data_IF_660560954012
#
_entry.id   IF_660560954012
#
_cell.length_a   1.000
_cell.length_b   1.000
_cell.length_c   1.000
_cell.angle_alpha   90.00
_cell.angle_beta   90.00
_cell.angle_gamma   90.00
#
_symmetry.space_group_name_H-M   'P 1'
#
loop_
_entity.id
_entity.type
_entity.pdbx_description
1 polymer ?
#
# COMPACT_ATOMS: atom_id res chain seq x y z
N UNK A 1 45.37 51.37 -2.38
CA UNK A 1 44.47 50.53 -1.87
C UNK A 1 43.12 50.60 -1.85
N UNK A 2 42.15 49.87 -1.72
CA UNK A 2 40.63 49.52 -1.66
C UNK A 2 40.40 48.75 -2.84
N UNK A 3 40.57 47.24 -3.06
CA UNK A 3 39.75 46.48 -3.89
C UNK A 3 40.16 44.55 -3.80
N UNK A 4 39.10 44.48 -2.24
CA UNK A 4 39.47 43.12 -2.05
C UNK A 4 38.33 43.30 -0.67
N UNK A 5 36.76 43.64 -1.47
CA UNK A 5 36.19 43.08 -0.52
C UNK A 5 34.54 43.31 -1.23
N UNK A 6 34.41 42.43 -2.36
CA UNK A 6 33.20 42.23 -2.96
C UNK A 6 33.11 40.74 -3.44
N UNK A 7 33.96 40.14 -3.11
CA UNK A 7 33.66 38.38 -3.22
C UNK A 7 33.60 37.38 -2.14
N UNK A 8 33.03 37.89 -0.78
CA UNK A 8 33.16 37.09 0.34
C UNK A 8 31.10 36.88 0.71
N UNK A 9 30.58 38.06 0.38
CA UNK A 9 29.18 38.26 -0.01
C UNK A 9 28.20 37.24 -0.82
N UNK A 10 28.79 36.84 -2.01
CA UNK A 10 28.40 36.05 -2.96
C UNK A 10 28.35 35.06 -2.56
N UNK A 11 29.39 34.73 -1.85
CA UNK A 11 29.69 32.63 -1.80
C UNK A 11 28.04 32.51 -0.92
N UNK A 12 28.01 33.30 0.35
CA UNK A 12 27.31 32.84 1.54
C UNK A 12 25.99 33.14 1.18
N UNK A 13 25.64 33.26 -0.15
CA UNK A 13 24.27 33.73 -0.61
C UNK A 13 23.89 32.18 -1.54
N UNK A 14 24.45 31.51 -1.89
CA UNK A 14 24.26 30.86 -2.69
C UNK A 14 24.03 29.26 -1.82
N UNK A 15 24.28 29.37 -0.92
CA UNK A 15 24.62 28.20 0.45
C UNK A 15 22.74 28.09 1.26
N UNK A 16 22.05 29.21 0.68
CA UNK A 16 21.02 29.61 1.61
C UNK A 16 19.64 28.97 0.36
N UNK A 17 20.27 28.52 -1.25
CA UNK A 17 18.89 27.84 -1.38
C UNK A 17 19.08 26.19 -1.55
N UNK A 18 20.01 25.58 -1.02
CA UNK A 18 20.02 23.97 -0.51
C UNK A 18 18.88 24.27 0.83
N UNK A 19 17.11 24.68 0.48
CA UNK A 19 16.46 24.16 1.55
C UNK A 19 16.16 23.09 1.03
N UNK A 20 16.59 21.76 1.72
CA UNK A 20 16.40 20.50 1.83
C UNK A 20 15.00 20.69 1.07
N UNK A 21 14.85 20.01 0.00
CA UNK A 21 13.22 19.25 -0.46
C UNK A 21 13.18 18.04 -0.11
N UNK A 22 13.16 17.83 1.97
CA UNK A 22 13.01 16.76 2.21
C UNK A 22 11.44 16.19 2.13
N UNK A 23 11.70 15.69 0.72
CA UNK A 23 10.95 14.34 0.46
C UNK A 23 9.79 13.86 1.04
N UNK A 24 8.87 14.04 1.52
CA UNK A 24 7.71 13.62 2.25
C UNK A 24 8.11 11.85 2.62
N UNK A 25 7.86 11.43 3.66
CA UNK A 25 7.93 9.97 3.44
C UNK A 25 6.82 9.44 3.10
N UNK A 26 6.85 8.05 2.18
CA UNK A 26 5.74 7.98 1.40
C UNK A 26 4.84 7.48 2.31
N UNK A 27 3.62 7.40 2.28
CA UNK A 27 2.42 7.25 3.29
C UNK A 27 1.26 6.12 2.86
N UNK A 28 1.32 5.29 3.13
CA UNK A 28 1.09 3.91 3.14
C UNK A 28 -0.47 4.02 4.58
N UNK A 29 -1.55 3.43 4.03
CA UNK A 29 -2.93 3.34 4.63
C UNK A 29 -3.10 2.02 4.75
N UNK A 30 -2.77 1.08 5.89
CA UNK A 30 -2.93 -0.15 5.62
C UNK A 30 -4.43 -0.44 6.64
N UNK A 31 -5.07 -1.32 6.07
CA UNK A 31 -6.76 -1.47 6.58
C UNK A 31 -6.04 -2.93 7.10
N UNK A 32 -6.56 -3.44 8.08
CA UNK A 32 -6.78 -4.22 8.91
C UNK A 32 -7.55 -4.09 9.85
N UNK A 33 -8.08 -5.98 10.36
CA UNK A 33 -8.80 -5.90 11.71
C UNK A 33 -8.09 -6.02 13.10
N UNK A 34 -8.76 -5.98 14.14
CA UNK A 34 -7.84 -6.43 15.58
C UNK A 34 -6.85 -7.77 15.61
N UNK A 35 -6.94 -8.32 14.67
CA UNK A 35 -5.91 -9.89 14.83
C UNK A 35 -4.65 -9.21 13.93
N UNK A 36 -5.49 -9.10 12.57
CA UNK A 36 -4.29 -9.34 11.74
C UNK A 36 -2.70 -8.27 11.98
N UNK A 37 -3.76 -6.81 12.51
CA UNK A 37 -2.51 -5.95 12.29
C UNK A 37 -1.66 -6.04 13.61
N UNK A 38 -1.87 -6.53 14.73
CA UNK A 38 -1.24 -6.71 15.94
C UNK A 38 0.34 -8.09 15.12
N UNK A 39 -1.05 -8.69 14.49
CA UNK A 39 0.65 -9.92 14.24
C UNK A 39 1.13 -9.54 12.71
N UNK A 40 1.38 -8.35 12.30
CA UNK A 40 1.54 -7.62 10.90
C UNK A 40 2.50 -6.40 11.81
N UNK A 41 3.50 -6.36 13.05
CA UNK A 41 3.77 -4.80 13.84
C UNK A 41 4.76 -5.08 13.23
N UNK A 42 5.73 -6.20 13.29
CA UNK A 42 7.56 -6.59 12.75
C UNK A 42 7.53 -5.76 11.77
N UNK A 43 6.49 -6.31 10.92
CA UNK A 43 6.58 -6.26 9.57
C UNK A 43 6.71 -4.54 9.01
N UNK A 44 5.28 -3.86 10.03
CA UNK A 44 5.25 -2.07 9.86
C UNK A 44 6.03 -1.66 10.17
N UNK A 45 6.83 -1.94 11.55
CA UNK A 45 8.36 -1.34 12.21
C UNK A 45 9.09 -1.27 11.00
N UNK A 46 9.66 -2.16 10.22
CA UNK A 46 10.59 -2.99 9.21
C UNK A 46 10.22 -1.73 8.54
N UNK A 47 9.04 -1.11 7.68
CA UNK A 47 8.67 -0.43 6.68
C UNK A 47 8.85 0.91 7.84
N UNK A 48 8.69 0.97 8.64
CA UNK A 48 8.72 2.41 9.03
C UNK A 48 10.51 2.96 9.40
N UNK A 49 11.16 1.73 9.83
CA UNK A 49 12.54 1.79 9.75
C UNK A 49 13.58 2.03 8.53
N UNK A 50 12.75 1.86 7.54
CA UNK A 50 13.02 1.86 5.71
C UNK A 50 12.44 3.27 5.20
N UNK A 51 11.68 4.22 6.12
CA UNK A 51 11.00 5.30 5.75
C UNK A 51 9.71 5.34 5.29
N UNK A 52 8.79 4.80 5.21
CA UNK A 52 7.50 4.78 4.78
C UNK A 52 6.79 5.11 6.56
N UNK A 53 5.72 5.83 5.84
CA UNK A 53 4.59 6.32 7.18
C UNK A 53 3.86 5.38 7.31
N UNK A 54 3.20 4.75 7.92
CA UNK A 54 2.27 3.42 7.73
C UNK A 54 1.42 3.91 8.96
N UNK A 55 0.09 3.87 8.37
CA UNK A 55 -0.93 4.55 9.34
C UNK A 55 -2.26 3.23 9.40
N UNK A 56 -2.46 2.47 10.38
CA UNK A 56 -3.27 1.52 10.55
C UNK A 56 -4.82 2.01 10.46
N UNK A 57 -6.01 1.32 9.88
CA UNK A 57 -6.85 1.85 10.36
C UNK A 57 -8.35 0.47 10.30
N UNK A 58 -8.98 1.11 10.70
CA UNK A 58 -10.01 -0.57 10.60
C UNK A 58 -11.34 -0.55 9.23
N UNK A 59 -12.08 -0.94 8.85
CA UNK A 59 -12.79 -1.38 8.18
C UNK A 59 -14.27 -0.63 8.10
N UNK A 60 -14.58 0.23 9.37
CA UNK A 60 -14.90 1.44 9.36
C UNK A 60 -14.55 2.48 8.90
N UNK A 61 -12.86 3.11 9.03
CA UNK A 61 -12.56 4.28 8.88
C UNK A 61 -11.96 4.25 6.87
N UNK A 62 -12.46 3.22 6.79
CA UNK A 62 -11.95 2.94 5.20
C UNK A 62 -12.60 4.04 4.02
N UNK A 63 -14.06 4.09 4.57
CA UNK A 63 -14.46 5.28 3.64
C UNK A 63 -13.66 6.81 3.53
N UNK A 64 -13.25 6.95 4.98
CA UNK A 64 -12.33 8.33 5.23
C UNK A 64 -11.12 8.54 4.49
N UNK A 65 -10.54 7.51 3.99
CA UNK A 65 -9.40 7.06 3.86
C UNK A 65 -9.26 6.27 2.43
N UNK A 66 -10.46 6.11 1.60
CA UNK A 66 -10.44 5.35 0.37
C UNK A 66 -9.81 5.88 -0.87
N UNK A 67 -9.23 7.09 -0.87
CA UNK A 67 -8.97 8.40 -1.60
C UNK A 67 -7.36 7.79 -1.15
N UNK A 68 -6.64 7.66 -0.56
CA UNK A 68 -5.27 7.71 0.01
C UNK A 68 -4.26 6.65 -1.16
N UNK A 69 -3.51 7.30 -1.70
CA UNK A 69 -2.75 7.50 -2.77
C UNK A 69 -2.11 5.65 -2.88
N UNK A 70 -2.06 5.39 -1.66
CA UNK A 70 -1.62 3.43 -1.53
C UNK A 70 -2.41 3.06 -0.13
N UNK A 71 -3.37 2.21 -0.45
CA UNK A 71 -4.20 1.45 -0.08
C UNK A 71 -3.39 -0.15 0.52
N UNK A 72 -3.33 -0.69 1.87
CA UNK A 72 -2.56 -1.92 1.98
C UNK A 72 -3.85 -2.74 2.68
N UNK A 73 -4.24 -4.09 2.44
CA UNK A 73 -5.54 -4.38 2.91
C UNK A 73 -4.97 -5.88 3.19
N UNK A 74 -4.54 -5.79 4.40
CA UNK A 74 -4.31 -7.11 5.40
C UNK A 74 -4.90 -8.14 6.00
N UNK A 75 -6.02 -9.18 5.23
CA UNK A 75 -6.83 -10.06 5.40
C UNK A 75 -7.47 -10.82 4.29
N UNK A 76 -7.78 -11.97 4.72
CA UNK A 76 -8.97 -12.79 3.49
C UNK A 76 -10.43 -12.49 3.36
N UNK A 77 -10.92 -13.38 2.27
CA UNK A 77 -12.49 -13.24 2.14
C UNK A 77 -13.58 -13.55 3.83
N UNK A 78 -12.55 -14.37 4.70
CA UNK A 78 -13.03 -14.21 5.55
C UNK A 78 -12.73 -14.08 7.04
N UNK A 79 -11.70 -12.71 6.63
CA UNK A 79 -11.39 -11.78 7.43
C UNK A 79 -12.63 -11.12 8.59
N UNK A 80 -12.83 -11.24 9.96
CA UNK A 80 -13.60 -10.37 10.80
C UNK A 80 -13.85 -8.80 10.61
N UNK A 81 -14.42 -8.38 11.26
CA UNK A 81 -14.55 -6.73 11.45
C UNK A 81 -14.52 -5.58 9.97
N UNK A 82 -15.31 -6.79 9.29
CA UNK A 82 -15.54 -6.13 7.64
C UNK A 82 -15.03 -6.07 6.64
N UNK A 83 -13.68 -6.46 7.06
CA UNK A 83 -12.27 -6.48 6.10
C UNK A 83 -12.67 -7.86 5.34
N UNK A 84 -13.11 -9.00 5.54
CA UNK A 84 -13.57 -9.72 4.35
C UNK A 84 -14.45 -9.85 3.63
N UNK A 85 -15.74 -8.69 4.20
CA UNK A 85 -16.50 -7.87 3.04
C UNK A 85 -16.10 -7.34 1.87
N UNK A 86 -15.00 -6.77 2.63
CA UNK A 86 -14.69 -5.76 1.66
C UNK A 86 -13.88 -6.37 0.82
N UNK A 87 -12.47 -7.32 1.29
CA UNK A 87 -11.84 -8.69 0.77
C UNK A 87 -12.37 -9.35 -0.74
N UNK A 88 -13.57 -9.46 -0.20
CA UNK A 88 -14.09 -10.83 -1.06
C UNK A 88 -15.52 -9.62 -2.07
N UNK A 89 -15.85 -8.37 -1.63
CA UNK A 89 -15.66 -7.74 -3.06
C UNK A 89 -15.04 -7.28 -3.84
N UNK A 90 -13.61 -7.22 -3.55
CA UNK A 90 -12.82 -6.82 -4.48
C UNK A 90 -12.37 -7.30 -5.55
N UNK A 91 -11.63 -8.78 -4.49
CA UNK A 91 -11.45 -10.14 -5.08
C UNK A 91 -12.43 -10.45 -6.77
N UNK A 92 -12.29 -11.36 -7.69
CA UNK A 92 -13.10 -12.12 -8.63
C UNK A 92 -13.20 -13.31 -7.85
N UNK A 93 -13.90 -14.28 -8.27
CA UNK A 93 -14.46 -15.39 -8.16
C UNK A 93 -13.50 -16.38 -8.23
N UNK A 94 -12.36 -16.14 -9.00
CA UNK A 94 -11.35 -17.48 -8.69
C UNK A 94 -10.35 -16.85 -8.19
N UNK A 95 -10.39 -15.80 -7.56
CA UNK A 95 -9.08 -15.43 -6.71
C UNK A 95 -10.01 -15.67 -5.42
N UNK A 96 -11.33 -15.67 -4.57
CA UNK A 96 -11.45 -16.17 -3.62
C UNK A 96 -11.36 -17.68 -3.62
N UNK A 97 -11.88 -18.46 -5.01
CA UNK A 97 -11.70 -19.64 -5.02
C UNK A 97 -9.85 -20.22 -4.37
N UNK A 98 -9.30 -19.75 -4.97
CA UNK A 98 -7.96 -19.63 -4.95
C UNK A 98 -7.65 -20.05 -3.57
N UNK A 99 -7.94 -18.75 -2.90
CA UNK A 99 -7.66 -18.67 -1.01
C UNK A 99 -8.41 -19.56 -0.35
N UNK A 100 -9.65 -20.25 -0.75
CA UNK A 100 -9.92 -20.85 0.18
C UNK A 100 -9.91 -22.70 -0.33
N UNK A 101 -8.84 -22.92 -1.73
CA UNK A 101 -8.25 -24.34 -2.11
C UNK A 101 -7.41 -25.05 -1.46
N UNK A 102 -6.52 -24.44 -0.65
CA UNK A 102 -5.38 -25.23 0.20
C UNK A 102 -5.48 -24.28 1.82
N UNK A 103 -5.26 -24.63 2.71
CA UNK A 103 -4.66 -24.27 4.15
C UNK A 103 -3.44 -23.97 3.62
N UNK A 104 -2.52 -23.82 2.58
CA UNK A 104 -1.11 -22.80 2.80
C UNK A 104 -1.66 -22.15 2.21
N UNK A 105 -2.81 -21.10 1.21
CA UNK A 105 -3.17 -20.47 0.00
C UNK A 105 -2.76 -19.01 0.39
N UNK A 106 -2.36 -18.10 -0.26
CA UNK A 106 -2.20 -17.29 0.22
C UNK A 106 -1.77 -15.82 -1.21
N UNK A 107 -2.10 -14.85 -1.42
CA UNK A 107 -2.45 -14.12 -2.41
C UNK A 107 -1.91 -12.58 -2.11
N UNK A 108 -0.95 -11.99 -3.10
CA UNK A 108 -1.09 -10.54 -3.05
C UNK A 108 -1.58 -10.16 -4.71
N UNK A 109 -2.49 -9.33 -4.43
CA UNK A 109 -3.03 -8.68 -5.38
C UNK A 109 -3.03 -7.05 -5.68
N UNK A 110 -2.81 -6.67 -6.64
CA UNK A 110 -2.12 -5.24 -7.01
C UNK A 110 -3.55 -4.61 -8.01
N UNK A 111 -4.13 -3.84 -7.51
CA UNK A 111 -5.19 -3.20 -8.09
C UNK A 111 -4.54 -1.39 -7.97
N UNK A 112 -4.38 -1.37 -9.51
CA UNK A 112 -4.21 0.21 -10.09
C UNK A 112 -5.67 0.75 -10.26
N UNK A 113 -5.68 2.20 -9.99
CA UNK A 113 -6.97 2.79 -9.99
C UNK A 113 -8.57 2.66 -9.22
N UNK A 114 -8.23 1.66 -8.37
CA UNK A 114 -9.51 0.88 -7.93
C UNK A 114 -10.57 1.98 -7.67
N UNK A 115 -10.27 2.61 -6.79
CA UNK A 115 -11.76 3.97 -6.64
C UNK A 115 -10.81 5.45 -7.38
N UNK A 116 -9.70 5.52 -7.16
CA UNK A 116 -9.77 7.07 -7.53
C UNK A 116 -8.40 6.85 -8.59
N UNK A 117 -7.99 7.82 -9.54
CA UNK A 117 -6.94 7.99 -10.36
C UNK A 117 -5.55 8.02 -9.52
N UNK A 118 -4.49 7.28 -10.04
CA UNK A 118 -3.13 7.29 -9.59
C UNK A 118 -3.26 6.15 -7.92
N UNK A 119 -4.01 5.38 -7.74
CA UNK A 119 -4.23 4.57 -6.56
C UNK A 119 -3.87 3.85 -7.38
N UNK A 120 -2.79 3.09 -5.53
CA UNK A 120 -2.32 1.81 -5.57
C UNK A 120 -3.27 1.05 -4.77
N UNK A 121 -3.99 -0.55 -4.96
CA UNK A 121 -4.32 -0.80 -3.34
C UNK A 121 -3.80 -2.28 -3.71
N UNK A 122 -3.42 -2.53 -2.64
CA UNK A 122 -2.86 -3.56 -2.56
C UNK A 122 -3.29 -4.69 -1.37
N UNK A 123 -3.64 -6.36 -1.94
CA UNK A 123 -4.79 -6.96 -1.07
C UNK A 123 -3.36 -7.81 -0.68
N UNK A 124 -3.48 -8.08 0.45
CA UNK A 124 -2.46 -9.49 0.74
C UNK A 124 -3.30 -10.49 1.72
N UNK A 125 -3.61 -11.52 1.02
CA UNK A 125 -4.50 -12.57 2.13
C UNK A 125 -4.13 -13.81 2.21
N UNK A 126 -4.36 -14.01 3.03
CA UNK A 126 -4.49 -15.86 3.32
C UNK A 126 -5.18 -16.48 3.36
N UNK A 127 -5.51 -18.03 3.35
CA UNK A 127 -6.52 -18.55 3.90
C UNK A 127 -6.73 -18.80 5.23
N UNK A 128 -5.23 -18.19 6.78
CA UNK A 128 -5.52 -17.98 7.71
C UNK A 128 -4.84 -16.71 7.85
N UNK A 129 -5.04 -16.15 9.28
CA UNK A 129 -4.25 -14.85 10.02
C UNK A 129 -2.47 -15.29 9.74
N UNK A 130 -2.06 -16.93 9.90
CA UNK A 130 -0.61 -16.69 9.82
C UNK A 130 0.10 -16.86 8.33
N UNK A 131 -0.95 -17.14 7.54
CA UNK A 131 -0.52 -17.25 5.84
C UNK A 131 -0.80 -15.78 5.51
N UNK A 132 -1.87 -14.78 5.92
CA UNK A 132 -2.17 -13.35 5.78
C UNK A 132 -1.01 -12.78 6.74
N UNK A 133 -0.16 -13.08 7.70
CA UNK A 133 1.06 -12.74 7.73
C UNK A 133 2.26 -12.86 7.13
N UNK A 134 2.24 -14.05 6.89
CA UNK A 134 3.46 -14.32 5.70
C UNK A 134 3.05 -14.36 4.51
N UNK A 135 2.06 -13.84 4.09
CA UNK A 135 2.01 -12.68 2.66
C UNK A 135 2.52 -11.42 3.16
N UNK A 136 2.33 -11.07 4.12
CA UNK A 136 2.84 -9.62 4.32
C UNK A 136 3.98 -9.64 4.46
N UNK A 137 4.48 -10.36 5.54
CA UNK A 137 6.50 -10.22 5.50
C UNK A 137 7.58 -10.95 4.46
N UNK A 138 6.42 -11.89 3.54
CA UNK A 138 7.35 -12.13 2.30
C UNK A 138 7.22 -11.15 0.95
N UNK A 139 6.30 -10.01 1.18
CA UNK A 139 6.33 -8.85 0.44
C UNK A 139 6.61 -7.99 0.71
N UNK A 140 7.19 -7.43 2.00
CA UNK A 140 6.98 -6.19 2.78
C UNK A 140 8.49 -5.66 1.68
N UNK A 141 9.10 -6.00 1.45
CA UNK A 141 10.56 -5.28 0.53
C UNK A 141 9.87 -4.95 -0.68
N UNK A 142 9.04 -5.44 -1.30
CA UNK A 142 8.36 -5.37 -2.81
C UNK A 142 7.26 -4.00 -2.78
N UNK A 143 6.66 -4.10 -1.46
CA UNK A 143 5.63 -2.74 -0.81
C UNK A 143 6.53 -1.80 -0.88
N UNK A 144 7.73 -1.58 -0.14
CA UNK A 144 8.54 -0.70 0.29
C UNK A 144 9.20 -0.40 -1.84
N UNK A 145 9.14 -0.98 -2.11
CA UNK A 145 10.21 -0.70 -4.02
C UNK A 145 9.12 0.15 -4.62
N UNK A 146 7.43 -0.51 -4.29
CA UNK A 146 5.94 0.10 -4.54
C UNK A 146 6.35 1.89 -4.53
N UNK A 147 6.60 1.43 -2.80
CA UNK A 147 6.45 3.03 -2.18
C UNK A 147 7.52 3.59 -2.92
N UNK A 148 8.52 2.97 -2.96
CA UNK A 148 10.06 4.55 -3.58
C UNK A 148 9.81 4.31 -4.67
N UNK A 149 9.36 4.02 -5.53
CA UNK A 149 9.10 4.19 -6.82
C UNK A 149 8.08 5.12 -7.95
N UNK A 150 7.00 5.69 -6.68
CA UNK A 150 5.95 6.51 -7.24
C UNK A 150 5.87 6.98 -8.86
N UNK A 151 5.50 5.56 -9.29
CA UNK A 151 5.19 6.16 -11.09
C UNK A 151 5.36 4.93 -12.29
N UNK A 152 5.57 3.74 -11.96
CA UNK A 152 6.16 2.74 -12.91
C UNK A 152 5.49 1.17 -12.22
N UNK A 153 4.43 0.72 -12.28
CA UNK A 153 3.62 -0.80 -12.39
C UNK A 153 4.98 -1.53 -12.19
N UNK A 154 5.07 -2.41 -11.04
CA UNK A 154 6.33 -3.30 -11.50
C UNK A 154 5.96 -4.54 -11.01
N UNK A 155 6.14 -5.24 -12.20
CA UNK A 155 5.63 -7.02 -12.41
C UNK A 155 5.90 -7.23 -11.10
N UNK A 156 5.04 -7.59 -9.63
CA UNK A 156 5.60 -8.75 -8.91
C UNK A 156 6.13 -10.21 -9.51
N UNK A 157 7.17 -10.47 -9.56
CA UNK A 157 7.56 -11.70 -10.62
C UNK A 157 6.96 -12.93 -10.20
N UNK A 158 6.78 -13.57 -11.05
CA UNK A 158 5.89 -15.05 -10.99
C UNK A 158 4.65 -14.89 -10.15
N UNK A 159 2.95 -15.24 -10.62
CA UNK A 159 2.73 -16.07 -11.47
C UNK A 159 2.04 -15.02 -12.74
N UNK A 160 1.41 -15.90 -14.05
CA UNK A 160 0.73 -15.35 -14.73
C UNK A 160 -0.37 -13.71 -14.60
N UNK A 161 -0.29 -12.90 -14.79
CA UNK A 161 -1.55 -11.91 -14.62
C UNK A 161 -2.68 -13.04 -15.49
N UNK A 162 -3.49 -12.57 -15.06
CA UNK A 162 -4.67 -13.34 -15.36
C UNK A 162 -5.55 -12.06 -15.57
N UNK A 163 -5.63 -11.64 -17.17
CA UNK A 163 -5.91 -10.09 -17.17
C UNK A 163 -7.76 -10.95 -17.64
N UNK A 164 -8.51 -11.07 -16.44
CA UNK A 164 -10.36 -11.17 -16.10
C UNK A 164 -10.40 -9.95 -16.07
N UNK A 165 -11.48 -9.85 -17.30
CA UNK A 165 -12.29 -8.69 -17.34
C UNK A 165 -13.00 -8.74 -16.01
N UNK A 166 -12.65 -7.57 -15.30
CA UNK A 166 -13.24 -7.24 -13.74
C UNK A 166 -14.73 -7.45 -14.13
N UNK A 167 -15.78 -8.03 -13.53
CA UNK A 167 -16.95 -7.56 -13.31
C UNK A 167 -17.25 -6.38 -13.29
N UNK A 168 -17.98 -5.30 -13.79
CA UNK A 168 -18.38 -3.95 -13.16
C UNK A 168 -19.27 -4.55 -11.70
N UNK A 169 -18.34 -3.93 -11.06
CA UNK A 169 -18.79 -3.63 -9.57
C UNK A 169 -20.05 -2.09 -9.71
N UNK A 170 -20.95 -2.37 -9.64
CA UNK A 170 -21.66 -1.36 -9.30
C UNK A 170 -21.31 -0.83 -7.94
N UNK A 171 -20.26 0.41 -7.90
CA UNK A 171 -19.80 1.24 -7.39
C UNK A 171 -20.97 2.75 -7.02
N UNK A 172 -22.14 2.66 -8.02
CA UNK A 172 -22.46 3.62 -7.89
C UNK A 172 -23.22 4.29 -6.70
N UNK A 173 -22.95 3.33 -5.37
CA UNK A 173 -23.29 3.99 -4.05
C UNK A 173 -22.08 4.39 -3.27
N UNK A 174 -20.31 4.25 -4.02
CA UNK A 174 -19.92 4.62 -3.10
C UNK A 174 -19.53 6.17 -3.82
N UNK A 175 -19.05 7.47 -3.19
CA UNK A 175 -18.56 8.66 -3.96
C UNK A 175 -16.86 8.22 -4.41
N UNK A 176 -17.00 7.32 -5.72
CA UNK A 176 -16.08 7.44 -6.27
C UNK A 176 -15.42 9.16 -6.47
N UNK A 177 -13.89 8.88 -6.34
CA UNK A 177 -13.02 10.01 -7.18
C UNK A 177 -13.22 10.12 -8.29
#
# INVERSE_FOLDING_TARGET
>A
MKRTLAYTAAFGLILSLYASAQSAAPQVTVLGNSIDIPLSTDTLDTMRLQGVDATTISAQELRLHQNDPLILILGGQNSPEGVGEIVGGILNISEQEELVSSPYARTVQVYPNLWCINQTVVILAGYSKEQTHKAFADSAGDIVRILTQNGTAISLGNETPTTGIHPTLDFSQLKVC
#
